data_IF_173922992932
#
_entry.id   IF_173922992932
#
_cell.length_a   1.000
_cell.length_b   1.000
_cell.length_c   1.000
_cell.angle_alpha   90.00
_cell.angle_beta   90.00
_cell.angle_gamma   90.00
#
_symmetry.space_group_name_H-M   'P 1'
#
loop_
_entity.id
_entity.type
_entity.pdbx_description
1 polymer ?
#
# COMPACT_ATOMS: atom_id res chain seq x y z
N UNK A 1 17.93 18.69 -13.87
CA UNK A 1 18.21 20.25 -12.87
C UNK A 1 18.92 20.63 -13.75
N UNK A 2 18.24 22.13 -13.74
CA UNK A 2 18.29 23.42 -14.20
C UNK A 2 19.58 23.82 -13.31
N UNK A 3 21.26 24.11 -13.75
CA UNK A 3 21.75 24.16 -13.06
C UNK A 3 21.74 25.48 -12.27
N UNK A 4 22.31 25.77 -10.97
CA UNK A 4 22.11 27.24 -10.24
C UNK A 4 23.34 27.96 -11.30
N UNK A 5 22.44 29.63 -11.11
CA UNK A 5 23.40 30.16 -11.81
C UNK A 5 25.43 30.68 -11.15
N UNK A 6 26.00 30.24 -11.94
CA UNK A 6 27.89 29.97 -11.85
C UNK A 6 27.41 31.77 -11.49
N UNK A 7 27.73 32.55 -10.58
CA UNK A 7 27.91 33.75 -10.58
C UNK A 7 29.77 34.07 -11.29
N UNK A 8 30.57 33.35 -11.54
CA UNK A 8 32.03 33.41 -12.23
C UNK A 8 31.49 32.99 -13.93
N UNK A 9 30.38 32.59 -14.24
CA UNK A 9 29.98 32.30 -15.79
C UNK A 9 29.59 33.44 -16.45
N UNK A 10 30.46 34.68 -17.25
CA UNK A 10 29.49 35.76 -17.44
C UNK A 10 28.95 35.64 -18.56
N UNK A 11 28.49 34.78 -19.16
CA UNK A 11 27.59 34.62 -20.34
C UNK A 11 26.07 34.98 -20.62
N UNK A 12 26.15 36.47 -19.90
CA UNK A 12 25.49 37.34 -19.73
C UNK A 12 24.90 38.13 -21.56
N UNK A 13 24.14 37.66 -22.20
CA UNK A 13 23.73 38.81 -23.11
C UNK A 13 22.65 39.25 -22.98
N UNK A 14 22.55 40.66 -23.10
CA UNK A 14 21.76 41.97 -22.88
C UNK A 14 20.93 42.14 -24.06
N UNK A 15 21.44 41.77 -25.28
CA UNK A 15 20.83 41.74 -26.78
C UNK A 15 20.20 41.08 -27.12
N UNK A 16 19.38 40.55 -26.09
CA UNK A 16 18.37 39.20 -26.64
C UNK A 16 17.37 39.37 -26.56
N UNK A 17 16.01 39.61 -28.12
CA UNK A 17 14.57 40.20 -27.91
C UNK A 17 13.90 39.31 -26.98
N UNK A 18 13.17 40.19 -26.79
CA UNK A 18 11.89 39.89 -25.22
C UNK A 18 11.88 38.71 -25.71
N UNK A 19 10.82 38.07 -26.91
CA UNK A 19 10.04 36.90 -27.28
C UNK A 19 11.13 35.50 -27.08
N UNK A 20 12.30 35.76 -26.91
CA UNK A 20 13.20 34.62 -26.78
C UNK A 20 13.43 34.75 -24.99
N UNK A 21 13.06 35.58 -24.32
CA UNK A 21 13.02 35.08 -22.96
C UNK A 21 11.95 34.07 -22.36
N UNK A 22 12.87 33.19 -21.39
CA UNK A 22 12.24 32.20 -20.68
C UNK A 22 11.17 33.31 -19.75
N UNK A 23 9.49 32.20 -19.54
CA UNK A 23 9.17 32.86 -18.22
C UNK A 23 8.70 31.66 -17.47
N UNK A 24 8.47 31.85 -16.14
CA UNK A 24 8.19 30.97 -15.04
C UNK A 24 7.12 30.08 -15.70
N UNK A 25 7.41 28.64 -15.60
CA UNK A 25 6.19 27.90 -15.94
C UNK A 25 6.30 27.18 -17.42
N UNK A 26 7.69 27.80 -18.10
CA UNK A 26 8.25 27.38 -19.27
C UNK A 26 8.50 25.90 -19.30
N UNK A 27 8.47 25.04 -19.91
CA UNK A 27 9.19 23.81 -20.15
C UNK A 27 10.14 23.50 -21.14
N UNK A 28 11.60 23.03 -20.30
CA UNK A 28 12.33 23.11 -21.32
C UNK A 28 12.50 21.44 -21.88
N UNK A 29 13.41 21.54 -23.13
CA UNK A 29 12.95 20.19 -23.42
C UNK A 29 14.65 20.20 -23.82
N UNK A 30 15.20 19.10 -23.46
CA UNK A 30 16.80 18.98 -24.92
C UNK A 30 16.56 18.42 -26.16
N UNK A 31 16.99 19.14 -26.92
CA UNK A 31 16.87 18.38 -28.63
C UNK A 31 17.07 17.39 -28.79
N UNK A 32 18.69 17.19 -27.79
CA UNK A 32 19.87 15.87 -28.38
C UNK A 32 19.24 15.21 -27.28
N UNK A 33 19.06 13.74 -27.21
CA UNK A 33 18.97 12.92 -27.01
C UNK A 33 19.70 11.61 -27.19
N UNK A 34 20.74 11.22 -25.70
CA UNK A 34 21.49 10.03 -25.49
C UNK A 34 20.77 9.00 -25.33
N UNK A 35 19.92 8.62 -24.67
CA UNK A 35 19.05 7.97 -24.42
C UNK A 35 17.85 8.03 -23.76
N UNK A 36 17.32 8.55 -22.57
CA UNK A 36 16.16 9.53 -22.15
C UNK A 36 16.17 11.09 -22.91
N UNK A 37 15.21 11.88 -23.00
CA UNK A 37 15.21 13.25 -23.00
C UNK A 37 15.43 13.96 -21.75
N UNK A 38 16.03 14.99 -21.61
CA UNK A 38 15.90 15.75 -20.90
C UNK A 38 15.09 16.95 -20.58
N UNK A 39 13.98 16.81 -19.24
CA UNK A 39 13.16 18.01 -18.96
C UNK A 39 12.98 18.59 -18.56
N UNK A 40 12.54 20.27 -18.19
CA UNK A 40 12.88 20.70 -16.99
C UNK A 40 11.96 21.99 -16.52
N UNK A 41 11.19 22.27 -16.09
CA UNK A 41 10.30 23.78 -15.47
C UNK A 41 11.05 24.60 -15.16
N UNK A 42 10.76 25.55 -16.03
CA UNK A 42 11.58 27.19 -15.26
C UNK A 42 10.77 27.68 -14.43
N UNK A 43 11.23 27.90 -13.04
CA UNK A 43 10.74 28.58 -12.02
C UNK A 43 11.63 29.93 -11.92
N UNK A 44 10.92 30.86 -11.16
CA UNK A 44 10.71 32.72 -10.99
C UNK A 44 11.98 32.71 -10.23
N UNK A 45 12.88 31.78 -9.74
CA UNK A 45 14.21 31.70 -9.34
C UNK A 45 15.17 31.28 -10.30
N UNK A 46 14.79 30.98 -11.73
CA UNK A 46 15.69 30.99 -12.80
C UNK A 46 15.74 31.91 -13.30
N UNK A 47 15.35 32.94 -13.57
CA UNK A 47 14.77 34.28 -13.93
C UNK A 47 15.86 35.64 -13.96
N UNK A 48 16.30 35.94 -14.76
CA UNK A 48 16.14 36.29 -16.16
C UNK A 48 17.08 35.37 -16.78
N UNK A 49 16.13 34.45 -17.68
CA UNK A 49 17.09 33.43 -18.51
C UNK A 49 16.36 33.44 -20.08
N UNK A 50 17.53 32.67 -21.18
CA UNK A 50 17.46 32.37 -22.04
C UNK A 50 17.56 30.87 -22.44
N UNK A 51 16.94 30.60 -23.10
CA UNK A 51 17.05 29.09 -23.80
C UNK A 51 18.07 29.10 -25.09
N UNK A 52 19.52 28.51 -24.47
CA UNK A 52 20.75 28.02 -25.11
C UNK A 52 19.85 27.17 -26.66
N UNK A 53 21.15 27.29 -27.69
CA UNK A 53 21.16 26.30 -28.80
C UNK A 53 20.75 25.12 -28.35
N UNK A 54 19.94 24.12 -28.70
CA UNK A 54 19.80 22.52 -28.46
C UNK A 54 18.91 22.20 -26.96
N UNK A 55 18.43 23.20 -26.83
CA UNK A 55 16.72 23.60 -25.87
C UNK A 55 15.67 23.75 -26.67
N UNK A 56 14.11 23.36 -26.62
CA UNK A 56 12.91 23.43 -26.85
C UNK A 56 12.21 24.24 -25.84
N UNK A 57 11.84 25.18 -26.06
CA UNK A 57 11.14 25.67 -25.05
C UNK A 57 9.40 25.36 -25.38
N UNK A 58 8.86 24.61 -24.44
CA UNK A 58 7.69 24.40 -24.74
C UNK A 58 6.61 25.56 -23.82
N UNK A 59 5.87 26.41 -24.16
CA UNK A 59 5.04 27.10 -23.30
C UNK A 59 3.66 26.58 -22.88
N UNK A 60 3.26 26.46 -21.83
CA UNK A 60 1.77 26.02 -21.68
C UNK A 60 0.45 27.21 -22.28
N UNK A 61 -0.06 26.75 -22.94
CA UNK A 61 -1.46 27.68 -23.65
C UNK A 61 -2.06 28.21 -22.51
N UNK A 62 -2.07 27.29 -21.48
CA UNK A 62 -2.92 27.70 -20.06
C UNK A 62 -2.02 27.41 -18.65
N UNK A 63 -2.66 27.94 -17.70
CA UNK A 63 -1.88 27.70 -16.61
C UNK A 63 -2.24 26.42 -15.82
N UNK A 64 -1.29 25.31 -15.87
CA UNK A 64 -1.09 24.25 -15.65
C UNK A 64 -1.03 23.62 -14.03
N UNK A 65 -1.97 22.65 -13.19
CA UNK A 65 -1.56 22.40 -11.65
C UNK A 65 -0.18 22.18 -11.66
N UNK A 66 0.43 22.04 -11.04
CA UNK A 66 1.74 21.77 -10.30
C UNK A 66 1.48 20.11 -10.61
N UNK A 67 0.28 19.12 -10.63
CA UNK A 67 0.76 18.39 -10.13
C UNK A 67 0.82 17.57 -11.99
N UNK A 68 -0.10 18.57 -13.05
CA UNK A 68 -0.32 18.14 -14.29
C UNK A 68 1.50 18.04 -15.03
N UNK A 69 1.94 19.33 -14.37
CA UNK A 69 3.09 19.71 -15.23
C UNK A 69 4.51 19.03 -14.72
N UNK A 70 3.74 17.89 -13.49
CA UNK A 70 5.04 16.90 -13.13
C UNK A 70 4.70 15.81 -13.94
N UNK A 71 3.37 15.13 -14.49
CA UNK A 71 3.32 14.25 -15.53
C UNK A 71 3.47 14.38 -16.50
N UNK A 72 3.55 15.41 -17.11
CA UNK A 72 4.16 16.20 -18.14
C UNK A 72 5.24 16.01 -18.29
N UNK A 73 6.42 16.56 -17.31
CA UNK A 73 7.44 16.39 -17.15
C UNK A 73 8.06 14.97 -17.28
N UNK A 74 7.83 13.96 -16.65
CA UNK A 74 7.84 12.65 -16.36
C UNK A 74 7.59 11.89 -18.04
N UNK A 75 6.46 12.19 -18.51
CA UNK A 75 6.24 11.68 -19.52
C UNK A 75 7.21 12.55 -20.47
N UNK A 76 7.60 14.08 -20.83
CA UNK A 76 8.55 14.08 -21.73
C UNK A 76 10.10 13.37 -21.11
N UNK A 77 10.42 13.18 -20.19
CA UNK A 77 12.09 12.31 -19.57
C UNK A 77 11.60 10.18 -20.16
N UNK A 78 10.26 10.30 -20.67
CA UNK A 78 10.22 8.86 -21.21
C UNK A 78 10.63 8.58 -22.16
N UNK A 79 10.97 7.04 -22.22
CA UNK A 79 11.31 6.09 -23.44
C UNK A 79 10.39 6.42 -24.80
N UNK A 80 9.31 6.86 -24.55
CA UNK A 80 8.20 6.60 -25.25
C UNK A 80 9.05 8.42 -26.74
N UNK A 81 9.15 9.76 -25.68
CA UNK A 81 9.18 10.45 -26.20
C UNK A 81 10.73 10.25 -26.69
N UNK A 82 11.56 9.78 -25.94
CA UNK A 82 13.17 9.47 -26.78
C UNK A 82 12.62 8.53 -28.37
N UNK A 83 12.21 7.98 -28.10
CA UNK A 83 11.45 7.17 -29.03
C UNK A 83 11.45 7.71 -30.57
N UNK A 84 10.83 9.21 -30.10
CA UNK A 84 10.36 10.56 -31.52
C UNK A 84 11.51 11.02 -31.73
N UNK A 85 13.12 10.37 -31.30
CA UNK A 85 13.96 11.30 -32.00
C UNK A 85 14.82 10.47 -33.38
N UNK A 86 14.83 11.30 -34.78
CA UNK A 86 15.85 10.87 -35.32
C UNK A 86 16.95 10.83 -35.25
N UNK A 87 18.03 9.93 -35.80
CA UNK A 87 19.17 9.80 -35.82
C UNK A 87 19.80 8.21 -36.04
N UNK A 88 21.11 8.41 -35.76
CA UNK A 88 21.59 6.89 -35.52
C UNK A 88 22.04 6.73 -34.28
N UNK A 89 22.35 5.49 -34.17
CA UNK A 89 22.50 4.62 -32.55
C UNK A 89 23.43 5.58 -31.49
N UNK A 90 22.74 5.86 -30.54
CA UNK A 90 23.74 6.89 -29.35
C UNK A 90 23.07 8.18 -29.41
N UNK A 91 22.54 8.58 -30.14
CA UNK A 91 22.84 10.27 -30.81
C UNK A 91 21.18 10.55 -31.59
N UNK A 92 20.25 10.80 -30.65
CA UNK A 92 18.88 11.03 -31.51
C UNK A 92 18.21 12.77 -31.58
N UNK A 93 17.76 12.72 -32.41
CA UNK A 93 17.46 14.82 -32.49
C UNK A 93 15.80 14.40 -32.28
N UNK A 94 15.17 15.13 -31.74
CA UNK A 94 14.14 15.83 -31.44
C UNK A 94 13.34 17.00 -32.35
N UNK A 95 12.58 16.65 -33.06
CA UNK A 95 12.24 17.88 -34.29
C UNK A 95 10.92 18.12 -33.79
N UNK A 96 10.85 19.51 -33.92
CA UNK A 96 9.39 20.49 -33.14
C UNK A 96 8.20 19.89 -34.24
N UNK A 97 8.65 19.64 -35.40
CA UNK A 97 7.33 19.08 -35.99
C UNK A 97 6.42 17.45 -35.60
N UNK A 98 7.60 16.88 -34.69
CA UNK A 98 7.50 15.79 -33.93
C UNK A 98 6.95 16.03 -32.83
N UNK A 99 6.88 16.76 -31.98
CA UNK A 99 6.46 17.16 -30.83
C UNK A 99 5.47 18.08 -30.99
N UNK A 100 5.02 18.35 -31.96
CA UNK A 100 3.50 19.18 -32.57
C UNK A 100 2.13 17.87 -32.59
N UNK A 101 2.28 17.06 -32.97
CA UNK A 101 1.80 15.49 -33.34
C UNK A 101 1.87 15.27 -31.76
N UNK A 102 2.63 14.88 -30.94
CA UNK A 102 2.82 14.24 -29.57
C UNK A 102 1.93 14.25 -28.89
N UNK A 103 0.47 13.45 -28.61
CA UNK A 103 -0.12 13.81 -27.40
C UNK A 103 -0.27 13.67 -25.93
N UNK A 104 0.09 14.92 -25.07
CA UNK A 104 0.38 14.73 -24.02
C UNK A 104 -0.67 13.77 -22.89
N UNK A 105 -0.52 13.52 -21.67
CA UNK A 105 -0.85 12.77 -20.89
C UNK A 105 -2.22 13.59 -20.48
N UNK A 106 -3.19 13.13 -20.35
CA UNK A 106 -4.43 14.33 -19.60
C UNK A 106 -3.86 14.02 -18.36
N UNK A 107 -4.55 15.29 -17.82
CA UNK A 107 -4.36 15.06 -15.95
C UNK A 107 -5.01 13.97 -15.33
N UNK A 108 -4.14 13.29 -14.97
CA UNK A 108 -4.87 12.17 -13.54
C UNK A 108 -3.97 12.50 -12.74
N UNK A 109 -5.12 12.69 -11.64
CA UNK A 109 -4.17 12.76 -10.31
C UNK A 109 -3.98 12.40 -9.79
N UNK A 110 -4.36 10.46 -9.90
CA UNK A 110 -3.74 9.38 -8.80
C UNK A 110 -2.04 9.26 -9.33
N UNK A 111 -2.17 9.19 -10.71
CA UNK A 111 -0.48 9.06 -11.25
C UNK A 111 0.36 10.27 -10.77
N UNK A 112 -0.34 11.70 -10.38
CA UNK A 112 0.63 12.71 -10.35
C UNK A 112 0.88 12.47 -8.73
N UNK A 113 0.05 11.86 -7.67
CA UNK A 113 0.21 12.04 -6.47
C UNK A 113 1.33 10.67 -6.29
N UNK A 114 1.08 9.60 -6.95
CA UNK A 114 2.06 8.40 -7.02
C UNK A 114 3.55 8.96 -7.49
N UNK A 115 3.47 9.29 -8.38
CA UNK A 115 4.98 10.55 -8.84
C UNK A 115 5.59 11.19 -7.70
N UNK A 116 4.37 11.84 -6.94
CA UNK A 116 4.64 13.01 -6.19
C UNK A 116 6.10 12.18 -5.11
N UNK A 117 4.89 11.08 -4.73
CA UNK A 117 5.32 10.57 -3.24
C UNK A 117 6.46 9.66 -3.71
N UNK A 118 6.99 9.15 -4.83
CA UNK A 118 7.97 8.69 -5.21
C UNK A 118 8.91 9.28 -5.43
N UNK A 119 8.86 10.59 -5.90
CA UNK A 119 9.82 11.88 -6.28
C UNK A 119 10.31 12.19 -4.66
N UNK A 120 9.92 12.37 -3.86
CA UNK A 120 9.52 12.67 -2.36
C UNK A 120 10.28 11.78 -1.63
N UNK A 121 10.10 10.54 -1.49
CA UNK A 121 10.75 9.35 -0.78
C UNK A 121 11.89 9.00 -2.01
N UNK A 122 12.44 9.60 -3.60
CA UNK A 122 13.90 9.80 -3.91
C UNK A 122 14.51 10.95 -3.55
N UNK A 123 13.98 12.09 -2.84
CA UNK A 123 14.34 13.09 -2.25
C UNK A 123 15.37 12.46 -0.95
N UNK A 124 14.24 12.36 0.20
CA UNK A 124 14.51 11.36 1.48
C UNK A 124 16.08 10.83 1.34
N UNK A 125 15.99 9.84 0.10
CA UNK A 125 16.75 8.82 0.43
C UNK A 125 18.22 9.97 -0.25
N UNK A 126 18.07 10.97 -0.97
CA UNK A 126 19.00 11.14 -1.43
C UNK A 126 19.72 12.20 -0.16
N UNK A 127 18.73 13.01 0.56
CA UNK A 127 19.39 13.90 1.85
C UNK A 127 20.02 13.13 2.74
N UNK A 128 19.57 12.15 2.60
CA UNK A 128 20.12 11.11 3.36
C UNK A 128 21.67 10.47 2.92
N UNK A 129 21.94 10.10 1.72
CA UNK A 129 23.16 9.97 1.01
C UNK A 129 24.01 11.04 1.52
N UNK A 130 23.30 12.08 1.36
CA UNK A 130 24.41 13.32 0.92
C UNK A 130 25.15 13.75 2.60
N UNK A 131 23.84 13.68 3.45
CA UNK A 131 23.97 13.87 5.10
C UNK A 131 25.05 12.62 5.20
N UNK A 132 25.36 11.17 4.79
CA UNK A 132 26.36 10.34 5.04
C UNK A 132 27.62 10.89 4.26
N UNK A 133 27.40 11.15 3.07
CA UNK A 133 28.90 11.88 2.29
C UNK A 133 29.51 12.88 3.66
N UNK A 134 28.52 13.78 3.93
CA UNK A 134 28.90 15.18 4.40
C UNK A 134 29.33 14.86 5.78
N UNK A 135 28.90 13.74 6.78
CA UNK A 135 29.75 12.89 7.48
C UNK A 135 30.95 12.39 7.33
N UNK A 136 31.30 11.60 6.05
CA UNK A 136 32.58 10.86 6.17
C UNK A 136 33.56 12.06 5.75
N UNK A 137 33.13 13.21 4.74
CA UNK A 137 34.01 14.36 4.73
C UNK A 137 34.66 15.00 6.09
N UNK A 138 33.42 15.15 6.92
CA UNK A 138 33.67 15.72 8.23
C UNK A 138 35.04 15.32 9.07
N UNK A 139 35.38 14.00 8.95
CA UNK A 139 36.54 13.75 9.73
C UNK A 139 37.48 13.84 8.91
N UNK A 140 37.37 14.89 7.73
CA UNK A 140 38.88 15.15 7.52
C UNK A 140 39.72 16.80 7.72
N UNK A 141 38.59 17.71 8.59
CA UNK A 141 38.47 19.08 8.62
C UNK A 141 39.39 19.12 9.45
N UNK A 142 40.46 20.25 9.17
CA UNK A 142 41.52 21.13 9.39
C UNK A 142 41.38 21.06 10.73
N UNK A 143 40.20 21.47 11.21
CA UNK A 143 39.61 21.70 12.83
C UNK A 143 39.50 20.37 13.87
N UNK A 144 39.42 19.51 13.63
CA UNK A 144 39.00 18.05 13.83
C UNK A 144 39.82 17.24 14.23
N UNK A 145 39.94 17.05 15.64
CA UNK A 145 40.90 16.21 15.95
C UNK A 145 40.55 14.54 16.21
N UNK A 146 41.67 13.96 15.93
CA UNK A 146 41.89 12.61 15.18
C UNK A 146 40.32 11.79 16.44
N UNK A 147 40.17 12.49 17.83
CA UNK A 147 39.56 11.16 18.79
C UNK A 147 38.18 11.72 18.35
N UNK A 148 37.89 13.43 18.36
CA UNK A 148 36.48 13.94 18.06
C UNK A 148 36.11 13.71 16.72
N UNK A 149 36.51 12.90 15.39
CA UNK A 149 36.48 12.76 14.59
C UNK A 149 35.67 10.99 14.58
N UNK A 150 36.91 10.45 15.27
CA UNK A 150 36.38 9.23 15.80
C UNK A 150 34.82 9.09 16.14
N UNK A 151 34.58 9.76 17.52
CA UNK A 151 33.47 10.05 18.11
C UNK A 151 32.45 10.56 17.30
N UNK A 152 32.56 11.32 16.37
CA UNK A 152 31.49 11.58 15.94
C UNK A 152 31.09 10.73 14.41
N UNK A 153 32.43 9.87 13.63
CA UNK A 153 31.68 8.80 12.86
C UNK A 153 31.44 7.37 13.69
N UNK A 154 31.40 7.27 14.85
CA UNK A 154 30.33 6.42 15.43
C UNK A 154 29.28 6.45 15.86
N UNK A 155 29.28 8.04 16.78
CA UNK A 155 27.72 8.37 16.95
C UNK A 155 27.01 8.67 15.86
N UNK A 156 27.21 9.54 15.18
CA UNK A 156 26.58 10.62 14.12
C UNK A 156 26.47 9.23 13.11
N UNK A 157 27.17 8.03 12.49
CA UNK A 157 27.22 6.85 11.89
C UNK A 157 26.15 6.05 12.34
N UNK A 158 25.70 5.93 13.90
CA UNK A 158 25.43 4.87 14.50
C UNK A 158 23.30 5.25 13.52
N UNK A 159 22.92 6.15 13.96
CA UNK A 159 21.86 6.47 13.65
C UNK A 159 21.52 6.58 11.59
N UNK A 160 22.23 6.56 10.63
CA UNK A 160 22.63 6.30 9.45
C UNK A 160 22.95 4.86 9.25
N UNK A 161 23.51 4.11 9.69
CA UNK A 161 23.59 2.88 10.36
C UNK A 161 22.39 1.80 10.14
N UNK A 162 21.81 2.54 11.46
CA UNK A 162 20.38 2.00 11.66
C UNK A 162 18.96 2.25 10.68
N UNK A 163 19.14 3.39 9.67
CA UNK A 163 18.14 3.70 8.71
C UNK A 163 18.65 3.29 7.92
N UNK A 164 20.07 2.51 7.22
CA UNK A 164 20.31 1.85 6.22
C UNK A 164 19.84 0.67 6.43
N UNK A 165 19.93 -0.55 8.09
CA UNK A 165 19.21 -1.50 8.51
C UNK A 165 18.36 -1.72 7.95
N UNK A 166 17.46 -0.85 8.89
CA UNK A 166 15.87 -0.87 8.66
C UNK A 166 15.70 -0.57 7.45
N UNK A 167 16.28 -0.38 6.15
CA UNK A 167 15.66 -0.09 4.94
C UNK A 167 15.91 -1.10 4.31
N UNK A 168 17.15 -1.88 4.50
CA UNK A 168 17.42 -3.54 4.06
C UNK A 168 16.40 -4.64 4.73
N UNK A 169 15.77 -4.10 5.80
CA UNK A 169 14.59 -5.32 6.61
C UNK A 169 13.43 -4.72 5.16
N UNK A 170 13.32 -4.06 4.59
CA UNK A 170 12.17 -3.74 3.97
C UNK A 170 12.17 -4.61 3.04
N UNK A 171 13.44 -4.79 2.22
CA UNK A 171 13.33 -5.94 1.28
C UNK A 171 13.11 -7.57 1.78
N UNK A 172 13.32 -7.63 2.89
CA UNK A 172 12.61 -8.63 3.21
C UNK A 172 11.46 -9.36 3.71
N UNK A 173 10.36 -9.91 2.55
CA UNK A 173 9.00 -10.55 2.64
C UNK A 173 8.06 -10.72 4.64
N UNK A 174 9.03 -10.92 4.73
CA UNK A 174 8.44 -12.07 6.02
C UNK A 174 8.87 -10.70 7.34
N UNK A 175 9.72 -9.89 7.63
CA UNK A 175 9.40 -8.43 7.82
C UNK A 175 8.43 -7.84 7.63
N UNK A 176 8.13 -7.52 6.14
CA UNK A 176 6.95 -6.55 5.79
C UNK A 176 5.97 -7.29 6.34
N UNK A 177 5.66 -8.39 6.30
CA UNK A 177 3.91 -9.01 6.48
C UNK A 177 4.10 -8.82 8.41
N UNK A 178 5.39 -8.87 8.96
CA UNK A 178 5.40 -8.80 10.33
C UNK A 178 5.28 -7.47 11.21
N UNK A 179 5.10 -6.19 10.18
CA UNK A 179 5.47 -4.86 10.66
C UNK A 179 4.38 -4.22 9.73
N UNK A 180 3.38 -4.84 8.66
CA UNK A 180 3.12 -3.55 7.65
C UNK A 180 2.21 -3.96 7.36
N UNK A 181 1.37 -5.36 7.37
CA UNK A 181 0.34 -6.10 7.59
C UNK A 181 -0.93 -5.81 8.22
N UNK A 182 -1.83 -5.93 8.15
CA UNK A 182 -3.16 -5.76 9.05
C UNK A 182 -2.93 -6.74 10.51
N UNK A 183 -3.37 -6.35 11.68
CA UNK A 183 -3.08 -6.87 12.68
C UNK A 183 -3.08 -8.59 12.58
N UNK A 184 -4.51 -9.31 12.31
CA UNK A 184 -4.89 -10.68 12.31
C UNK A 184 -4.16 -11.14 11.64
N UNK A 185 -3.57 -10.84 10.64
CA UNK A 185 -2.63 -11.63 9.43
C UNK A 185 -1.35 -11.66 9.84
N UNK A 186 -0.69 -10.32 10.11
CA UNK A 186 0.68 -10.35 10.65
C UNK A 186 1.23 -11.34 12.21
N UNK A 187 -0.16 -11.31 13.09
CA UNK A 187 0.06 -12.39 14.35
C UNK A 187 0.15 -13.49 14.00
N UNK A 188 -1.11 -13.75 12.55
CA UNK A 188 -1.05 -15.49 12.18
C UNK A 188 0.45 -15.90 11.45
N UNK A 189 0.86 -15.20 10.46
CA UNK A 189 2.47 -15.45 10.29
C UNK A 189 3.35 -15.41 11.45
N UNK A 190 3.05 -14.57 12.35
CA UNK A 190 4.63 -14.65 13.41
C UNK A 190 4.34 -15.96 14.21
N UNK A 191 2.68 -16.33 14.01
CA UNK A 191 2.83 -17.76 14.89
C UNK A 191 3.73 -18.69 13.78
N UNK A 192 3.14 -18.89 12.44
CA UNK A 192 4.12 -19.85 11.64
C UNK A 192 5.22 -19.99 11.78
N UNK A 193 6.11 -18.70 11.62
CA UNK A 193 7.76 -18.35 12.31
C UNK A 193 7.86 -18.96 13.14
N UNK A 194 6.60 -19.11 14.36
CA UNK A 194 7.46 -19.39 15.90
C UNK A 194 7.17 -20.95 15.56
N UNK A 195 6.40 -21.55 14.99
CA UNK A 195 6.48 -22.93 14.95
C UNK A 195 7.42 -23.64 14.30
N UNK A 196 7.91 -22.56 13.09
CA UNK A 196 9.40 -23.08 12.13
C UNK A 196 10.78 -22.88 13.12
N UNK A 197 10.88 -22.05 14.26
CA UNK A 197 11.84 -21.97 14.69
C UNK A 197 12.11 -22.73 16.20
N UNK A 198 10.83 -23.51 16.10
CA UNK A 198 10.27 -24.55 17.63
C UNK A 198 11.58 -25.64 17.07
N UNK A 199 12.33 -25.90 18.08
CA UNK A 199 13.61 -27.12 17.30
C UNK A 199 12.72 -28.21 17.80
N UNK A 200 12.56 -29.56 17.35
CA UNK A 200 11.80 -30.25 18.24
C UNK A 200 11.01 -31.44 17.02
N UNK A 201 10.61 -33.15 17.96
CA UNK A 201 10.61 -34.09 17.28
C UNK A 201 9.17 -34.22 15.96
N UNK A 202 8.69 -35.24 15.15
CA UNK A 202 7.84 -34.41 14.29
C UNK A 202 6.58 -34.35 14.83
N UNK A 203 5.79 -33.99 16.18
CA UNK A 203 4.47 -32.64 16.42
C UNK A 203 4.74 -31.65 15.95
N UNK A 204 6.26 -30.89 15.84
CA UNK A 204 6.80 -30.11 15.03
C UNK A 204 6.07 -29.12 13.82
N UNK A 205 6.08 -30.75 13.06
CA UNK A 205 5.44 -29.81 11.83
C UNK A 205 4.08 -30.46 11.56
N UNK A 206 3.46 -30.93 12.18
CA UNK A 206 2.01 -31.14 12.02
C UNK A 206 1.78 -29.45 12.90
N UNK A 207 1.89 -28.95 13.62
CA UNK A 207 1.91 -27.84 14.47
C UNK A 207 2.22 -26.25 13.28
N UNK A 208 3.49 -26.29 12.42
CA UNK A 208 3.55 -25.62 11.77
C UNK A 208 2.94 -26.18 11.03
N UNK A 209 2.47 -26.84 10.41
CA UNK A 209 1.07 -26.86 8.89
C UNK A 209 -0.33 -26.33 9.54
N UNK A 210 -0.47 -26.34 10.71
CA UNK A 210 -1.48 -25.78 10.99
C UNK A 210 -1.76 -24.81 11.01
N UNK A 211 -0.52 -23.86 11.89
CA UNK A 211 -0.09 -22.31 12.15
C UNK A 211 -0.20 -21.51 10.54
N UNK A 212 0.36 -22.76 9.49
CA UNK A 212 0.23 -22.21 8.04
C UNK A 212 -0.92 -22.20 7.59
N UNK A 213 -2.28 -23.04 8.02
CA UNK A 213 -3.30 -23.52 7.37
C UNK A 213 -3.98 -22.66 8.15
N UNK A 214 -4.31 -22.05 9.05
CA UNK A 214 -4.72 -20.85 9.85
C UNK A 214 -4.03 -19.66 9.45
N UNK A 215 -3.13 -19.49 9.43
CA UNK A 215 -3.12 -18.26 8.58
C UNK A 215 -3.45 -17.93 7.12
N UNK A 216 -3.74 -18.98 6.30
CA UNK A 216 -4.00 -18.59 5.27
C UNK A 216 -5.79 -18.51 5.55
N UNK A 217 -6.59 -19.16 6.04
CA UNK A 217 -8.00 -19.41 6.23
C UNK A 217 -7.77 -17.93 6.72
N UNK A 218 -7.12 -17.31 7.90
CA UNK A 218 -7.00 -15.49 8.36
C UNK A 218 -6.64 -14.72 7.67
N UNK A 219 -5.91 -14.63 6.06
CA UNK A 219 -5.83 -14.18 4.97
C UNK A 219 -7.22 -13.95 4.27
N UNK A 220 -7.30 -14.90 3.36
CA UNK A 220 -8.65 -15.24 2.74
C UNK A 220 -9.98 -14.87 3.54
N UNK A 221 -10.09 -14.96 5.19
CA UNK A 221 -11.69 -14.30 6.03
C UNK A 221 -11.48 -12.84 5.69
N UNK A 222 -9.92 -12.34 6.17
CA UNK A 222 -10.12 -10.90 6.59
C UNK A 222 -10.22 -10.12 4.90
N UNK A 223 -9.90 -10.87 4.06
CA UNK A 223 -9.60 -9.94 2.48
C UNK A 223 -11.30 -9.93 1.93
N UNK A 224 -12.07 -11.27 2.56
CA UNK A 224 -13.20 -11.64 1.88
C UNK A 224 -14.41 -10.46 2.67
N UNK A 225 -13.52 -10.22 3.76
CA UNK A 225 -14.56 -9.52 4.92
C UNK A 225 -14.07 -7.71 4.25
N UNK A 226 -13.37 -7.40 4.18
CA UNK A 226 -12.98 -6.31 3.62
C UNK A 226 -13.66 -6.40 2.83
N UNK A 227 -13.74 -7.21 1.50
CA UNK A 227 -13.95 -7.08 0.07
C UNK A 227 -16.00 -6.88 0.26
N UNK A 228 -15.91 -7.29 1.22
CA UNK A 228 -18.01 -7.68 1.63
C UNK A 228 -17.88 -6.16 2.10
N UNK A 229 -17.16 -5.66 2.97
CA UNK A 229 -17.60 -4.67 3.58
C UNK A 229 -17.46 -3.22 2.22
N UNK A 230 -16.38 -3.27 1.59
CA UNK A 230 -16.30 -2.17 0.67
C UNK A 230 -17.11 -2.12 -0.44
N UNK A 231 -17.84 -3.73 -0.96
CA UNK A 231 -19.04 -3.71 -1.91
C UNK A 231 -20.00 -3.17 -1.37
N UNK A 232 -20.41 -3.71 -0.08
CA UNK A 232 -21.64 -2.97 0.48
C UNK A 232 -21.56 -1.60 0.44
N UNK A 233 -21.08 -0.79 0.92
CA UNK A 233 -20.32 1.05 0.46
C UNK A 233 -20.77 1.15 -0.65
N UNK A 234 -20.16 0.72 -1.64
CA UNK A 234 -20.28 0.97 -3.21
C UNK A 234 -21.51 0.73 -3.56
N UNK A 235 -22.65 -0.06 -2.93
CA UNK A 235 -23.52 -0.90 -3.48
C UNK A 235 -23.47 -1.77 -4.64
N UNK A 236 -21.92 -2.46 -4.26
CA UNK A 236 -21.58 -3.65 -5.32
C UNK A 236 -22.25 -4.91 -4.95
N UNK A 237 -22.90 -5.83 -4.90
CA UNK A 237 -23.03 -7.29 -5.09
C UNK A 237 -22.73 -8.43 -5.39
N UNK A 238 -22.35 -9.34 -4.77
CA UNK A 238 -22.26 -10.64 -6.26
C UNK A 238 -22.92 -11.90 -5.54
N UNK A 239 -23.34 -12.59 -6.60
CA UNK A 239 -24.03 -14.28 -5.61
C UNK A 239 -23.21 -15.30 -4.32
N UNK A 240 -22.09 -14.78 -4.30
CA UNK A 240 -20.98 -15.11 -3.35
C UNK A 240 -21.29 -14.34 -2.14
N UNK A 241 -21.50 -12.63 -2.08
CA UNK A 241 -21.73 -11.91 -0.86
C UNK A 241 -23.14 -12.18 -0.72
N UNK A 242 -24.11 -12.74 -1.35
CA UNK A 242 -25.27 -13.07 -0.88
C UNK A 242 -26.00 -14.46 -0.51
N UNK A 243 -25.02 -15.00 -0.68
CA UNK A 243 -24.73 -16.22 -0.24
C UNK A 243 -24.51 -16.57 1.09
N UNK A 244 -22.93 -15.71 1.20
CA UNK A 244 -22.63 -15.49 2.42
C UNK A 244 -23.62 -14.85 4.20
N UNK A 245 -24.16 -13.74 3.11
CA UNK A 245 -25.42 -12.99 4.08
C UNK A 245 -26.08 -13.55 4.27
N UNK A 246 -26.95 -14.71 3.66
CA UNK A 246 -27.86 -15.73 3.56
C UNK A 246 -27.52 -16.41 4.17
N UNK A 247 -26.20 -17.32 4.57
CA UNK A 247 -26.06 -18.61 5.31
C UNK A 247 -26.07 -17.95 7.17
N UNK A 248 -25.71 -16.58 7.26
CA UNK A 248 -25.66 -16.09 8.50
C UNK A 248 -26.42 -15.67 8.90
N UNK A 249 -27.34 -15.01 8.22
CA UNK A 249 -28.99 -14.68 8.64
C UNK A 249 -30.25 -15.55 9.10
N UNK A 250 -30.54 -16.90 8.11
CA UNK A 250 -30.53 -17.91 8.01
C UNK A 250 -30.57 -18.81 8.74
N UNK A 251 -29.59 -19.38 9.68
CA UNK A 251 -28.82 -20.47 10.54
C UNK A 251 -28.01 -21.79 9.46
N UNK A 252 -27.50 -21.59 8.28
CA UNK A 252 -27.32 -22.57 7.49
C UNK A 252 -25.43 -23.07 8.34
N UNK A 253 -25.20 -22.26 9.15
CA UNK A 253 -24.36 -22.31 9.57
C UNK A 253 -22.76 -21.06 9.34
N UNK A 254 -22.01 -21.10 9.92
CA UNK A 254 -20.66 -20.03 9.27
C UNK A 254 -20.17 -20.13 8.53
N UNK A 255 -19.66 -18.65 7.87
CA UNK A 255 -18.29 -18.90 7.13
C UNK A 255 -17.67 -19.66 7.42
N UNK A 256 -17.09 -19.92 6.53
CA UNK A 256 -15.87 -21.04 6.32
C UNK A 256 -15.09 -20.58 5.02
N UNK A 257 -13.87 -21.48 4.72
CA UNK A 257 -12.58 -21.07 3.77
C UNK A 257 -13.35 -21.10 2.58
N UNK A 258 -14.19 -21.99 2.08
CA UNK A 258 -14.72 -21.75 0.47
C UNK A 258 -15.78 -20.69 0.17
N UNK A 259 -16.34 -19.91 1.55
CA UNK A 259 -16.92 -19.01 1.26
C UNK A 259 -15.80 -17.75 0.97
N UNK A 260 -14.95 -17.49 1.62
CA UNK A 260 -14.10 -16.79 1.74
C UNK A 260 -13.68 -16.42 0.24
N UNK A 261 -12.84 -17.97 -0.56
CA UNK A 261 -12.79 -18.16 -1.58
C UNK A 261 -13.80 -16.95 -2.78
N UNK A 262 -15.23 -18.03 -2.59
CA UNK A 262 -15.40 -17.37 -3.61
C UNK A 262 -16.08 -16.17 -3.74
N UNK A 263 -16.09 -15.31 -2.76
CA UNK A 263 -16.38 -14.00 -2.53
C UNK A 263 -15.12 -13.10 -3.27
N UNK A 264 -13.65 -13.46 -2.75
CA UNK A 264 -12.87 -13.22 -3.56
C UNK A 264 -12.73 -13.32 -5.22
N UNK A 265 -13.24 -14.69 -5.74
CA UNK A 265 -12.62 -14.87 -6.78
C UNK A 265 -14.51 -14.13 -7.75
N UNK A 266 -15.71 -13.79 -7.18
CA UNK A 266 -16.75 -13.47 -7.81
C UNK A 266 -16.58 -11.75 -8.13
N UNK A 267 -15.70 -11.22 -6.74
CA UNK A 267 -15.92 -9.82 -7.11
C UNK A 267 -15.69 -9.13 -8.18
N UNK A 268 -14.62 -9.84 -9.04
CA UNK A 268 -13.79 -8.85 -10.01
C UNK A 268 -15.50 -8.68 -11.48
N UNK A 269 -16.08 -9.92 -11.33
CA UNK A 269 -16.88 -9.64 -12.20
C UNK A 269 -18.48 -9.49 -11.50
N UNK A 270 -18.21 -8.63 -10.56
CA UNK A 270 -19.46 -8.16 -10.10
C UNK A 270 -19.98 -6.62 -10.56
N UNK A 271 -21.34 -6.51 -11.04
CA UNK A 271 -21.67 -5.35 -11.98
C UNK A 271 -21.56 -4.21 -10.93
N UNK A 272 -21.03 -2.88 -11.84
CA UNK A 272 -20.88 -1.85 -10.87
C UNK A 272 -19.46 -1.73 -10.70
N UNK A 273 -18.27 -2.82 -10.79
CA UNK A 273 -16.97 -2.41 -10.57
C UNK A 273 -16.41 -1.91 -11.42
N UNK A 274 -16.59 -1.70 -12.64
CA UNK A 274 -16.40 -0.60 -14.14
C UNK A 274 -16.55 1.05 -13.67
N UNK A 275 -17.53 1.21 -12.39
CA UNK A 275 -17.99 2.79 -12.16
C UNK A 275 -17.23 2.88 -11.07
N UNK A 276 -16.69 2.37 -10.45
CA UNK A 276 -15.81 2.60 -9.25
C UNK A 276 -14.41 3.78 -9.60
N UNK A 277 -13.77 4.71 -9.13
CA UNK A 277 -12.43 5.24 -9.24
C UNK A 277 -11.99 4.24 -9.24
N UNK A 278 -10.28 4.34 -10.33
CA UNK A 278 -9.78 3.28 -10.55
C UNK A 278 -9.01 3.01 -9.00
N UNK A 279 -8.47 4.11 -8.32
CA UNK A 279 -8.25 3.84 -6.94
C UNK A 279 -8.42 3.62 -5.61
N UNK A 280 -9.94 2.84 -5.99
CA UNK A 280 -11.13 2.21 -4.76
C UNK A 280 -10.18 1.01 -4.71
N UNK A 281 -9.88 0.42 -3.11
CA UNK A 281 -9.24 -0.77 -2.77
C UNK A 281 -10.05 -1.85 -3.52
N UNK A 282 -11.51 -1.98 -3.74
CA UNK A 282 -11.80 -3.24 -4.28
C UNK A 282 -11.20 -3.83 -5.53
N UNK A 283 -10.53 -2.54 -5.98
CA UNK A 283 -9.78 -3.38 -7.73
C UNK A 283 -8.60 -4.13 -7.16
N UNK A 284 -8.26 -4.00 -6.41
CA UNK A 284 -6.98 -5.20 -5.49
C UNK A 284 -7.33 -6.13 -5.13
N UNK A 285 -8.40 -5.94 -4.29
CA UNK A 285 -9.23 -7.38 -4.51
C UNK A 285 -9.70 -8.53 -5.75
N UNK A 286 -10.37 -7.74 -6.28
CA UNK A 286 -10.66 -8.00 -7.21
C UNK A 286 -10.00 -8.76 -8.61
N UNK A 287 -8.27 -8.40 -8.48
CA UNK A 287 -7.21 -9.14 -8.98
C UNK A 287 -6.50 -10.15 -8.18
N UNK A 288 -7.06 -10.18 -7.16
CA UNK A 288 -6.05 -11.16 -5.98
C UNK A 288 -6.24 -12.65 -6.92
N UNK A 289 -7.49 -13.03 -7.65
CA UNK A 289 -7.68 -14.35 -8.17
C UNK A 289 -7.58 -14.32 -9.81
N UNK A 290 -7.15 -13.52 -10.31
CA UNK A 290 -7.00 -13.07 -12.02
C UNK A 290 -6.51 -13.49 -12.36
N UNK A 291 -5.42 -14.53 -11.96
CA UNK A 291 -4.40 -15.53 -12.46
C UNK A 291 -4.49 -17.12 -11.59
N UNK A 292 -4.15 -17.93 -13.03
CA UNK A 292 -4.56 -19.72 -12.68
C UNK A 292 -4.01 -20.06 -11.25
N UNK A 293 -2.99 -19.29 -11.26
CA UNK A 293 -1.45 -19.78 -10.08
C UNK A 293 -1.91 -19.24 -8.80
N UNK A 294 -2.89 -18.16 -8.93
CA UNK A 294 -3.48 -17.78 -7.42
C UNK A 294 -5.05 -18.74 -7.25
N UNK A 295 -5.18 -18.83 -8.20
CA UNK A 295 -6.64 -20.00 -8.00
C UNK A 295 -6.12 -21.66 -7.20
N UNK A 296 -4.89 -21.89 -8.18
CA UNK A 296 -4.22 -23.10 -7.77
C UNK A 296 -3.48 -22.99 -6.39
N UNK A 297 -3.06 -22.04 -6.13
CA UNK A 297 -1.91 -22.05 -4.31
C UNK A 297 -3.67 -21.92 -3.70
N UNK A 298 -4.56 -21.27 -3.51
CA UNK A 298 -6.17 -21.11 -2.53
C UNK A 298 -6.72 -22.10 -2.80
N UNK A 299 -7.00 -23.29 -4.09
CA UNK A 299 -7.89 -24.42 -3.73
C UNK A 299 -6.67 -25.51 -3.39
N UNK A 300 -5.23 -25.66 -3.09
CA UNK A 300 -4.37 -26.39 -2.73
C UNK A 300 -4.21 -26.27 -1.26
N UNK A 301 -4.45 -24.81 -1.04
CA UNK A 301 -4.60 -24.93 0.63
C UNK A 301 -6.07 -24.87 1.47
N UNK A 302 -7.17 -24.96 0.37
CA UNK A 302 -8.39 -25.26 0.91
C UNK A 302 -8.62 -27.23 1.03
N UNK A 303 -8.15 -27.13 -0.13
CA UNK A 303 -8.15 -28.97 -0.30
C UNK A 303 -6.89 -29.44 1.14
N UNK A 304 -6.32 -29.14 1.39
CA UNK A 304 -5.25 -29.15 3.08
C UNK A 304 -6.55 -28.97 3.97
N UNK A 305 -6.33 -28.03 4.04
CA UNK A 305 -7.36 -27.59 5.12
C UNK A 305 -8.30 -28.46 5.64
N UNK A 306 -9.59 -28.68 4.50
CA UNK A 306 -10.85 -29.48 4.45
C UNK A 306 -10.16 -31.10 4.80
N UNK A 307 -9.38 -31.69 4.47
CA UNK A 307 -8.86 -33.17 4.34
C UNK A 307 -8.41 -33.15 5.84
N UNK A 308 -7.47 -31.84 6.64
CA UNK A 308 -7.42 -32.11 7.94
C UNK A 308 -8.37 -31.71 9.06
N UNK A 309 -9.32 -31.05 8.66
CA UNK A 309 -11.12 -30.94 9.54
C UNK A 309 -11.23 -32.40 9.58
N UNK A 310 -11.67 -32.68 8.27
CA UNK A 310 -12.66 -34.32 8.34
C UNK A 310 -11.30 -35.31 8.49
N UNK A 311 -10.30 -35.31 9.53
CA UNK A 311 -9.84 -36.58 9.96
C UNK A 311 -8.95 -36.96 8.67
N UNK A 312 -8.99 -36.87 7.21
CA UNK A 312 -8.75 -37.46 6.17
C UNK A 312 -7.13 -37.16 6.08
N UNK A 313 -6.17 -36.80 7.10
CA UNK A 313 -5.10 -37.53 7.28
C UNK A 313 -4.59 -38.60 7.70
N UNK A 314 -3.67 -39.69 6.68
CA UNK A 314 -3.04 -40.54 6.89
C UNK A 314 -2.12 -40.67 8.28
N UNK A 315 -2.52 -41.42 9.31
CA UNK A 315 -1.20 -41.29 10.28
C UNK A 315 0.09 -42.48 9.82
N UNK A 316 0.94 -41.72 9.93
CA UNK A 316 2.12 -40.59 10.98
C UNK A 316 2.56 -39.89 9.67
N UNK A 317 2.82 -38.35 10.42
CA UNK A 317 3.36 -37.27 10.05
C UNK A 317 3.03 -36.59 8.91
N UNK A 318 2.71 -35.21 9.20
CA UNK A 318 2.33 -34.35 7.43
C UNK A 318 4.43 -34.13 7.23
N UNK A 319 4.39 -34.45 6.11
CA UNK A 319 5.54 -35.05 5.34
C UNK A 319 5.78 -32.94 5.21
N UNK A 320 7.53 -33.53 5.14
CA UNK A 320 8.45 -32.41 4.83
C UNK A 320 7.72 -31.09 3.57
N UNK A 321 7.28 -32.31 2.54
CA UNK A 321 6.75 -31.89 1.37
C UNK A 321 5.24 -31.21 0.96
N UNK A 322 4.42 -31.90 2.26
CA UNK A 322 3.34 -31.33 2.04
C UNK A 322 3.35 -30.17 2.96
N UNK A 323 4.24 -29.88 3.92
CA UNK A 323 4.63 -28.91 4.62
C UNK A 323 5.03 -27.85 3.74
N UNK A 324 5.93 -28.11 2.78
CA UNK A 324 6.77 -26.78 2.34
C UNK A 324 5.55 -26.26 1.25
N UNK A 325 4.96 -27.54 0.31
CA UNK A 325 4.14 -27.20 -0.05
C UNK A 325 2.77 -25.69 0.23
N UNK A 326 2.09 -26.20 1.06
CA UNK A 326 1.54 -25.47 1.94
C UNK A 326 2.09 -24.53 2.32
N UNK A 327 3.21 -23.61 2.80
CA UNK A 327 4.31 -22.75 2.98
C UNK A 327 3.77 -22.00 1.46
N UNK A 328 4.76 -22.62 0.39
CA UNK A 328 4.33 -21.43 -0.86
C UNK A 328 3.92 -21.24 -1.39
N UNK A 329 2.31 -22.22 -0.97
CA UNK A 329 1.21 -21.29 -1.67
C UNK A 329 0.97 -20.01 -0.55
N UNK A 330 0.84 -20.64 0.70
CA UNK A 330 0.87 -18.94 1.53
C UNK A 330 1.46 -17.97 1.49
N UNK A 331 2.86 -18.22 1.40
CA UNK A 331 3.56 -16.81 0.82
C UNK A 331 3.25 -16.45 -0.36
N UNK A 332 2.58 -17.52 -2.13
CA UNK A 332 2.54 -16.82 -2.79
C UNK A 332 1.08 -15.72 -2.46
N UNK A 333 0.21 -16.38 -2.14
CA UNK A 333 -1.04 -15.60 -1.69
C UNK A 333 -0.66 -14.07 -0.59
N UNK A 334 0.56 -14.59 0.15
CA UNK A 334 0.84 -12.89 0.57
C UNK A 334 1.74 -12.29 0.17
N UNK A 335 2.57 -12.24 -0.78
CA UNK A 335 3.04 -11.68 -1.79
C UNK A 335 1.83 -10.94 -2.65
N UNK A 336 1.00 -11.68 -3.00
CA UNK A 336 -0.22 -11.00 -3.85
C UNK A 336 -1.00 -10.56 -3.43
N UNK A 337 -1.02 -10.04 -1.67
CA UNK A 337 -1.68 -9.69 -1.08
C UNK A 337 -0.76 -8.37 -0.67
N UNK A 338 0.03 -7.79 -1.03
CA UNK A 338 1.25 -6.92 -0.96
C UNK A 338 0.26 -5.20 -0.80
N UNK A 339 -0.62 -4.94 -1.20
CA UNK A 339 -1.18 -4.09 -1.43
C UNK A 339 -1.99 -3.89 0.11
N UNK A 340 -1.85 -4.81 1.10
CA UNK A 340 -2.65 -4.66 1.93
C UNK A 340 -1.74 -3.92 3.17
N UNK A 341 -0.32 -3.97 2.72
CA UNK A 341 0.60 -2.98 3.55
C UNK A 341 0.53 -1.39 3.56
N UNK A 342 -0.39 -1.14 2.40
CA UNK A 342 -0.97 0.07 2.25
C UNK A 342 -2.16 0.72 2.17
N UNK A 343 -3.26 -0.47 2.84
CA UNK A 343 -4.36 0.20 3.10
C UNK A 343 -4.46 -0.30 5.04
N UNK A 344 -4.53 0.78 6.02
CA UNK A 344 -4.47 1.01 6.89
C UNK A 344 -5.54 0.53 7.80
N UNK A 345 -5.74 -0.46 8.81
CA UNK A 345 -6.52 -0.55 9.47
C UNK A 345 -6.32 0.36 10.61
N UNK A 346 -7.84 0.97 10.95
CA UNK A 346 -8.03 2.07 11.97
C UNK A 346 -8.92 1.73 12.75
N UNK A 347 -8.73 1.63 13.92
CA UNK A 347 -9.81 1.62 15.03
C UNK A 347 -9.94 3.11 15.76
N UNK A 348 -10.74 3.37 15.36
CA UNK A 348 -11.05 4.09 15.96
C UNK A 348 -11.91 4.67 17.26
N UNK A 349 -11.36 5.23 18.20
CA UNK A 349 -11.86 5.19 19.91
C UNK A 349 -12.66 6.70 20.05
N UNK A 350 -12.13 7.81 19.72
CA UNK A 350 -12.91 8.98 20.00
C UNK A 350 -12.75 10.07 18.61
N UNK A 351 -13.92 10.90 18.54
CA UNK A 351 -14.20 11.34 17.77
C UNK A 351 -14.96 13.09 18.50
N UNK A 352 -13.74 14.10 18.45
CA UNK A 352 -14.32 15.27 18.85
C UNK A 352 -14.75 16.54 17.31
N UNK A 353 -15.55 16.52 17.91
CA UNK A 353 -16.01 18.19 16.38
C UNK A 353 -15.55 19.15 16.71
N UNK A 354 -14.51 19.94 15.90
CA UNK A 354 -14.29 21.39 16.15
C UNK A 354 -15.12 21.66 15.18
N UNK A 355 -16.20 22.95 16.05
CA UNK A 355 -17.01 23.30 15.02
C UNK A 355 -16.36 25.25 14.53
N UNK A 356 -15.29 24.86 14.64
CA UNK A 356 -14.38 26.03 14.18
C UNK A 356 -13.78 25.86 13.19
N UNK A 357 -13.15 25.01 12.93
CA UNK A 357 -12.07 24.13 11.68
C UNK A 357 -13.82 23.71 10.78
N UNK A 358 -14.71 22.99 11.35
CA UNK A 358 -15.96 22.74 10.61
C UNK A 358 -14.90 20.74 10.14
N UNK A 359 -14.34 20.52 10.94
CA UNK A 359 -13.36 19.42 10.71
C UNK A 359 -13.46 18.39 12.03
N UNK A 360 -13.39 16.91 11.92
CA UNK A 360 -13.75 15.96 12.89
C UNK A 360 -11.81 15.62 13.67
N UNK A 361 -11.91 15.83 14.50
CA UNK A 361 -10.34 15.20 15.39
C UNK A 361 -10.91 13.86 15.54
N UNK A 362 -9.84 13.02 15.03
CA UNK A 362 -9.83 11.59 15.17
C UNK A 362 -8.75 11.22 15.74
N UNK A 363 -9.40 10.33 17.01
CA UNK A 363 -8.79 9.98 17.67
C UNK A 363 -8.49 8.24 17.79
N UNK A 364 -7.78 7.57 17.06
CA UNK A 364 -7.19 6.25 16.14
C UNK A 364 -6.23 5.65 17.29
N UNK A 365 -6.29 3.53 16.80
CA UNK A 365 -4.93 3.01 16.91
C UNK A 365 -5.15 2.29 15.91
N UNK A 366 -3.76 2.42 15.26
CA UNK A 366 -3.05 2.08 13.96
C UNK A 366 -3.07 0.58 14.36
N UNK A 367 -3.85 -0.82 13.60
CA UNK A 367 -4.44 -2.03 13.97
C UNK A 367 -3.13 -2.48 12.48
N UNK A 368 -1.81 -2.13 12.52
CA UNK A 368 -0.81 -2.75 11.63
C UNK A 368 0.40 -3.22 12.01
N UNK A 369 0.86 -4.47 11.69
CA UNK A 369 1.82 -5.29 12.49
C UNK A 369 1.42 -6.78 13.12
N UNK A 370 2.29 -7.25 13.85
CA UNK A 370 1.92 -8.24 14.85
C UNK A 370 1.56 -8.04 16.45
N UNK A 371 1.33 -6.90 16.51
CA UNK A 371 1.24 -6.53 18.06
C UNK A 371 -0.12 -5.60 18.01
N UNK A 372 -0.61 -6.50 19.15
CA UNK A 372 -2.35 -5.80 19.36
C UNK A 372 -1.45 -4.14 20.00
N UNK A 373 -0.92 -4.07 21.21
CA UNK A 373 -0.17 -2.92 21.93
C UNK A 373 0.15 -1.70 20.76
N UNK A 374 -0.75 -0.75 20.37
CA UNK A 374 -0.33 0.56 19.21
C UNK A 374 -0.45 1.57 20.37
N UNK A 375 0.48 2.45 19.48
CA UNK A 375 0.36 4.18 19.89
C UNK A 375 -0.94 4.13 19.73
N UNK A 376 -1.75 5.38 20.38
CA UNK A 376 -2.72 6.60 19.74
C UNK A 376 -2.25 7.38 19.23
N UNK A 377 -2.90 7.82 17.86
CA UNK A 377 -2.60 8.94 17.02
C UNK A 377 -4.12 9.67 17.32
N UNK A 378 -3.84 10.81 16.48
CA UNK A 378 -5.02 11.71 15.98
C UNK A 378 -4.50 12.57 14.95
N UNK A 379 -5.63 12.41 13.84
CA UNK A 379 -5.81 13.28 12.47
C UNK A 379 -7.14 13.92 12.69
N UNK A 380 -7.24 15.28 11.36
CA UNK A 380 -7.73 16.06 11.54
C UNK A 380 -8.64 15.65 10.25
N UNK A 381 -9.79 14.96 10.14
CA UNK A 381 -10.81 14.75 8.91
C UNK A 381 -11.52 15.84 8.53
N UNK A 382 -11.49 16.38 7.31
CA UNK A 382 -12.46 17.17 6.17
C UNK A 382 -13.00 15.87 5.63
N UNK A 383 -14.45 16.05 5.50
CA UNK A 383 -14.99 15.28 4.75
C UNK A 383 -16.77 15.12 4.51
N UNK A 384 -17.51 14.91 3.88
CA UNK A 384 -18.89 14.85 3.82
C UNK A 384 -19.38 13.81 4.60
N UNK A 385 -19.79 14.33 6.30
CA UNK A 385 -20.48 13.82 6.99
C UNK A 385 -19.39 13.59 8.16
N UNK A 386 -20.14 12.79 9.62
CA UNK A 386 -19.52 12.45 10.88
C UNK A 386 -18.90 11.53 10.83
N UNK A 387 -17.65 11.02 11.42
CA UNK A 387 -17.03 9.20 11.10
C UNK A 387 -17.81 9.45 12.97
N UNK A 388 -17.68 8.30 12.94
CA UNK A 388 -17.94 7.37 13.88
C UNK A 388 -17.17 6.75 14.79
N UNK A 389 -17.09 6.36 16.10
CA UNK A 389 -16.08 5.02 16.81
C UNK A 389 -16.32 3.92 16.08
N UNK A 390 -15.61 3.54 15.47
CA UNK A 390 -15.77 2.17 14.65
C UNK A 390 -14.32 1.51 13.96
N UNK A 391 -14.24 0.81 13.74
CA UNK A 391 -13.47 0.05 12.96
C UNK A 391 -13.30 0.41 11.40
N UNK A 392 -12.33 1.09 10.93
CA UNK A 392 -12.28 1.91 9.57
C UNK A 392 -10.76 0.66 8.37
N UNK A 393 -11.12 1.14 6.84
CA UNK A 393 -10.32 0.93 6.27
C UNK A 393 -9.69 2.41 5.57
N UNK A 394 -8.50 2.54 6.20
CA UNK A 394 -8.00 4.06 5.40
C UNK A 394 -7.35 2.86 3.81
N UNK A 395 -7.49 3.80 2.80
CA UNK A 395 -6.78 3.78 1.54
C UNK A 395 -5.88 4.47 1.29
N UNK A 396 -4.85 4.80 0.37
CA UNK A 396 -3.97 4.91 -0.34
C UNK A 396 -4.08 6.65 -0.05
N UNK A 397 -5.42 7.19 -0.13
CA UNK A 397 -5.25 8.28 -0.10
C UNK A 397 -6.39 9.17 1.16
N UNK A 398 -6.17 8.21 2.24
CA UNK A 398 -6.77 8.36 3.40
C UNK A 398 -8.18 8.33 3.96
N UNK A 399 -8.78 8.21 2.72
CA UNK A 399 -10.52 8.01 2.79
C UNK A 399 -10.58 6.76 3.75
N UNK A 400 -11.44 7.00 4.39
CA UNK A 400 -12.12 6.50 5.36
C UNK A 400 -13.68 5.52 4.93
N UNK A 401 -13.15 3.63 5.24
CA UNK A 401 -14.17 2.91 4.92
C UNK A 401 -14.29 2.65 5.81
N UNK A 402 -15.92 2.36 6.00
CA UNK A 402 -16.58 1.34 7.47
C UNK A 402 -16.36 0.26 7.14
N UNK A 403 -15.90 -0.53 8.39
CA UNK A 403 -15.69 -1.76 8.12
C UNK A 403 -17.05 -2.75 9.08
N UNK A 404 -17.75 -1.94 10.12
CA UNK A 404 -18.61 -2.66 10.86
C UNK A 404 -19.66 -2.72 9.76
N UNK A 405 -20.96 -3.52 10.04
CA UNK A 405 -20.70 -4.74 10.66
C UNK A 405 -19.90 -5.92 10.48
N UNK A 406 -19.49 -5.57 9.27
CA UNK A 406 -18.23 -6.84 8.51
C UNK A 406 -17.64 -7.49 9.38
N UNK A 407 -16.84 -6.54 9.42
CA UNK A 407 -15.41 -6.75 10.69
C UNK A 407 -15.77 -5.90 11.75
N UNK A 408 -15.42 -5.82 13.50
CA UNK A 408 -15.45 -4.91 14.19
C UNK A 408 -14.31 -5.08 15.26
N UNK A 409 -14.02 -4.79 15.92
CA UNK A 409 -12.64 -4.27 16.90
C UNK A 409 -12.97 -4.00 18.24
N UNK A 410 -12.72 -5.55 18.83
CA UNK A 410 -12.95 -5.14 20.53
C UNK A 410 -11.94 -6.05 21.41
N UNK A 411 -12.01 -6.05 23.09
CA UNK A 411 -10.91 -6.68 23.35
C UNK A 411 -11.94 -8.39 23.68
N UNK A 412 -11.39 -9.42 23.52
CA UNK A 412 -11.95 -10.69 23.56
C UNK A 412 -12.05 -10.87 24.99
N UNK A 413 -13.22 -11.52 25.16
CA UNK A 413 -13.19 -12.22 26.60
C UNK A 413 -12.62 -13.13 27.10
N UNK A 414 -12.21 -14.38 26.44
CA UNK A 414 -10.97 -15.10 26.55
C UNK A 414 -9.85 -15.05 27.21
N UNK A 415 -9.54 -14.00 26.01
CA UNK A 415 -8.06 -13.34 26.93
C UNK A 415 -7.85 -11.83 27.00
N UNK A 416 -8.68 -10.87 26.87
CA UNK A 416 -8.55 -9.96 27.36
C UNK A 416 -7.84 -8.97 26.49
N UNK A 417 -7.10 -9.78 25.65
CA UNK A 417 -6.93 -8.82 24.11
C UNK A 417 -7.77 -8.35 23.20
N UNK A 418 -7.25 -7.04 22.90
CA UNK A 418 -7.61 -6.41 21.36
C UNK A 418 -8.11 -7.54 19.89
N UNK A 419 -8.94 -7.59 19.64
CA UNK A 419 -8.92 -9.17 18.43
C UNK A 419 -9.77 -8.23 17.17
N UNK A 420 -9.91 -8.58 16.33
CA UNK A 420 -11.25 -8.84 15.22
C UNK A 420 -12.17 -9.48 15.28
N UNK A 421 -13.15 -9.52 15.00
CA UNK A 421 -14.63 -10.28 14.84
C UNK A 421 -15.15 -9.97 13.75
N UNK A 422 -15.63 -11.38 13.26
CA UNK A 422 -16.65 -11.05 12.38
C UNK A 422 -18.04 -12.06 12.54
N UNK A 423 -18.96 -11.82 12.45
CA UNK A 423 -20.56 -12.51 12.64
C UNK A 423 -20.49 -14.15 12.25
N UNK A 424 -20.66 -14.88 12.75
CA UNK A 424 -20.50 -16.44 12.19
C UNK A 424 -21.85 -17.06 13.68
N UNK A 425 -22.09 -18.57 12.83
CA UNK A 425 -23.27 -18.81 13.37
C UNK A 425 -23.05 -20.83 13.33
N UNK A 426 -23.06 -20.58 14.51
CA UNK A 426 -22.75 -22.34 14.97
C UNK A 426 -24.57 -22.66 15.61
N UNK A 427 -25.00 -23.86 15.32
CA UNK A 427 -26.06 -24.44 16.04
C UNK A 427 -27.43 -23.64 15.90
N UNK A 428 -27.13 -22.54 14.90
CA UNK A 428 -28.27 -21.51 15.26
C UNK A 428 -27.89 -20.22 16.10
N UNK A 429 -27.47 -20.23 16.40
CA UNK A 429 -26.53 -19.54 17.78
C UNK A 429 -25.93 -18.28 16.90
N UNK A 430 -26.59 -17.17 16.99
CA UNK A 430 -25.93 -15.94 16.74
C UNK A 430 -24.23 -15.49 17.23
N UNK A 431 -22.92 -15.88 16.61
CA UNK A 431 -21.62 -16.33 17.37
C UNK A 431 -20.49 -15.17 16.81
N UNK A 432 -19.68 -14.05 17.99
CA UNK A 432 -18.52 -13.27 17.81
C UNK A 432 -17.06 -14.03 17.12
N UNK A 433 -16.99 -14.54 16.19
CA UNK A 433 -15.51 -15.27 15.71
C UNK A 433 -14.20 -14.33 15.59
N UNK A 434 -13.32 -14.56 16.76
CA UNK A 434 -12.08 -13.81 16.33
C UNK A 434 -11.29 -14.49 15.37
N UNK A 435 -10.61 -13.07 14.19
CA UNK A 435 -10.02 -14.12 12.93
C UNK A 435 -8.04 -14.34 14.07
N UNK A 436 -7.79 -13.33 14.59
CA UNK A 436 -6.36 -13.62 15.02
C UNK A 436 -6.17 -14.54 16.13
N UNK A 437 -7.17 -14.76 17.31
CA UNK A 437 -7.50 -15.65 18.23
C UNK A 437 -8.14 -16.92 18.04
N UNK A 438 -8.92 -17.00 17.37
CA UNK A 438 -10.07 -18.23 17.29
C UNK A 438 -10.56 -18.85 18.81
N UNK A 439 -10.99 -17.18 19.07
CA UNK A 439 -11.81 -17.48 20.48
C UNK A 439 -13.02 -16.91 20.17
N UNK A 440 -14.79 -17.59 20.16
CA UNK A 440 -15.81 -17.00 19.94
C UNK A 440 -16.68 -16.83 21.22
N UNK A 441 -17.73 -16.46 21.06
CA UNK A 441 -18.58 -16.18 22.01
C UNK A 441 -19.94 -15.63 21.16
N UNK A 442 -21.33 -15.99 22.04
CA UNK A 442 -22.25 -15.00 21.88
C UNK A 442 -22.16 -13.64 21.25
N UNK A 443 -23.12 -13.01 20.42
CA UNK A 443 -22.62 -11.85 19.41
C UNK A 443 -24.13 -10.97 20.27
N UNK A 444 -22.79 -9.78 21.29
CA UNK A 444 -23.80 -9.43 22.21
C UNK A 444 -24.22 -7.56 21.84
N UNK A 445 -23.71 -7.64 20.09
CA UNK A 445 -23.42 -5.99 19.74
C UNK A 445 -24.85 -5.60 19.11
N UNK A 446 -25.12 -4.28 18.71
CA UNK A 446 -26.24 -3.96 18.03
C UNK A 446 -26.64 -4.98 16.75
N UNK A 447 -27.70 -5.60 17.12
CA UNK A 447 -28.57 -6.18 15.65
C UNK A 447 -28.96 -5.68 14.74
N UNK A 448 -29.52 -4.21 15.16
CA UNK A 448 -29.60 -3.83 14.23
C UNK A 448 -28.75 -3.10 12.98
N UNK A 449 -27.63 -3.04 13.35
CA UNK A 449 -26.16 -2.92 12.29
C UNK A 449 -26.25 -4.23 11.53
N UNK A 450 -26.67 -5.39 12.04
CA UNK A 450 -26.62 -6.33 11.22
C UNK A 450 -27.87 -6.90 10.31
N UNK A 451 -28.92 -6.35 10.74
CA UNK A 451 -30.25 -5.90 9.83
C UNK A 451 -30.05 -5.50 8.88
N UNK A 452 -29.48 -4.26 9.27
CA UNK A 452 -29.21 -3.44 8.48
C UNK A 452 -28.30 -3.69 6.75
N UNK A 453 -27.48 -4.62 6.90
CA UNK A 453 -26.34 -4.83 5.91
C UNK A 453 -27.14 -6.07 5.47
N UNK A 454 -28.03 -7.07 5.58
CA UNK A 454 -28.50 -8.13 5.49
C UNK A 454 -28.05 -9.62 6.39
N UNK A 455 -27.42 -9.18 7.51
CA UNK A 455 -26.69 -10.27 8.24
C UNK A 455 -27.67 -10.81 9.13
N UNK A 456 -28.82 -10.50 9.45
CA UNK A 456 -29.89 -10.98 10.72
C UNK A 456 -31.60 -10.70 9.68
#
# INVERSE_FOLDING_TARGET
MIAKADPEDDSWRTDVPERFHLRAGDILLSEVVHHRPRAALVQEAHLPAVAAHGVLVLRPSKLLSAEHVRLILAFLRSDTVGALGVGTAGLRRLRISLLKTLELPNEDQALSAALADLAAAGQRLGDMAAEAGALAESVFDRNTTPVRARQLIITAGQLTRLRSVAAAQLDDPDFIIRTRYPYPIALRWRNVEAQKSAAGPDDVQAKEYEAVLKAAETLLGYSALLTTALAHEAGITCKAIRTFKGKIATGQGGPGFGDWQRILQQIAAAEGMSGLPPEHPLHEFAVLFADDEAETACQSLGTKRNSRAHGREDLPAVSAARLNDAHDALRFLLDRTRFLADLQLLDVTNVAWDRHEHSDTITFRRLMGDHPVVPTETLSHAGPGRIATNLYLADRDQRLHPLSPFLTCEKCEGCATLSLFHADKEQGELLQTSLDHGHFYPYEADERALRAVGLR
#
